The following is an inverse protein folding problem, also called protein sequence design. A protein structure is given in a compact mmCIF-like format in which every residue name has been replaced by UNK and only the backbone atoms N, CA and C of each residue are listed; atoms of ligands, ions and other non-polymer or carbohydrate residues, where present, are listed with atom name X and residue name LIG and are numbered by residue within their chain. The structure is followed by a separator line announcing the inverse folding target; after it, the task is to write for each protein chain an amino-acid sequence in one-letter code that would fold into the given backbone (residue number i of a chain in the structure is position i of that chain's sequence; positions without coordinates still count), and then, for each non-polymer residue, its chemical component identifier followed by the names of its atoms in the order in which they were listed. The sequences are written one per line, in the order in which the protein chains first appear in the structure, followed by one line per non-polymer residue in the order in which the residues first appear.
data_IF_640669342353
#
_entry.id   IF_640669342353
#
_cell.length_a   1.000
_cell.length_b   1.000
_cell.length_c   1.000
_cell.angle_alpha   90.00
_cell.angle_beta   90.00
_cell.angle_gamma   90.00
#
_symmetry.space_group_name_H-M   'P 1'
#
loop_
_entity.id
_entity.type
_entity.pdbx_description
1 polymer ?
#
# COMPACT_ATOMS: atom_id res chain seq x y z
N UNK A 1 7.90 -29.88 7.29
CA UNK A 1 7.78 -28.86 7.20
C UNK A 1 7.26 -28.63 6.29
N UNK A 2 5.58 -27.81 6.59
CA UNK A 2 5.10 -27.27 5.03
C UNK A 2 5.71 -26.18 4.54
N UNK A 3 5.10 -25.73 3.48
CA UNK A 3 5.75 -24.41 2.63
C UNK A 3 5.56 -23.37 3.47
N UNK A 4 4.49 -23.09 4.11
CA UNK A 4 3.59 -21.60 4.83
C UNK A 4 4.44 -21.98 6.21
N UNK A 5 5.00 -23.08 6.92
CA UNK A 5 5.89 -22.82 8.39
C UNK A 5 6.67 -22.58 7.63
N UNK A 6 7.76 -22.78 6.72
CA UNK A 6 9.07 -22.60 5.64
C UNK A 6 8.90 -20.91 5.71
N UNK A 7 7.85 -20.29 5.37
CA UNK A 7 7.90 -18.76 5.24
C UNK A 7 7.52 -18.26 6.40
N UNK A 8 6.87 -18.53 7.42
CA UNK A 8 6.38 -18.11 8.83
C UNK A 8 8.34 -17.99 9.28
N UNK A 9 8.56 -19.13 9.16
CA UNK A 9 10.06 -18.96 9.86
C UNK A 9 11.07 -17.67 9.22
N UNK A 10 11.37 -17.80 7.85
CA UNK A 10 12.20 -16.78 7.49
C UNK A 10 11.87 -15.42 7.46
N UNK A 11 10.74 -14.88 7.86
CA UNK A 11 9.92 -13.92 8.05
C UNK A 11 9.87 -13.52 9.67
N UNK A 12 10.33 -14.58 10.40
CA UNK A 12 10.00 -14.57 11.93
C UNK A 12 10.06 -13.07 12.67
N UNK A 13 9.52 -12.36 13.24
CA UNK A 13 9.82 -11.22 13.96
C UNK A 13 9.63 -11.71 15.47
N UNK A 14 10.44 -11.40 16.48
CA UNK A 14 10.24 -11.47 17.64
C UNK A 14 9.21 -10.86 18.29
N UNK A 15 9.75 -9.52 17.84
CA UNK A 15 8.85 -7.95 17.94
C UNK A 15 6.97 -8.22 17.53
N UNK A 16 7.15 -8.31 16.45
CA UNK A 16 5.90 -9.05 15.95
C UNK A 16 5.48 -9.84 16.60
N UNK A 17 6.05 -10.84 16.89
CA UNK A 17 5.35 -12.26 17.74
C UNK A 17 5.22 -12.21 18.92
N UNK A 18 5.96 -11.02 20.01
CA UNK A 18 5.63 -10.92 21.10
C UNK A 18 4.37 -10.32 21.28
N UNK A 19 4.06 -9.16 19.99
CA UNK A 19 2.68 -8.53 20.46
C UNK A 19 1.27 -9.56 20.08
N UNK A 20 1.71 -10.51 19.40
CA UNK A 20 0.60 -11.35 18.79
C UNK A 20 0.33 -12.55 20.62
N UNK A 21 1.42 -12.55 21.09
CA UNK A 21 1.17 -13.24 22.58
C UNK A 21 0.52 -12.52 22.93
N UNK A 22 0.99 -11.02 23.31
CA UNK A 22 0.21 -9.94 24.45
C UNK A 22 -1.08 -10.38 23.88
N UNK A 23 -1.93 -9.67 22.85
CA UNK A 23 -2.85 -9.57 22.56
C UNK A 23 -4.04 -11.26 22.43
N UNK A 24 -2.57 -12.21 22.76
CA UNK A 24 -3.85 -13.32 22.99
C UNK A 24 -3.17 -14.24 24.34
N UNK A 25 -3.16 -12.98 25.51
CA UNK A 25 -3.18 -12.96 27.14
C UNK A 25 -1.91 -13.56 27.81
N UNK A 26 -1.06 -13.87 26.50
CA UNK A 26 0.69 -14.37 27.21
C UNK A 26 1.40 -13.37 27.76
N UNK A 27 2.01 -13.33 28.89
CA UNK A 27 2.53 -13.14 29.99
C UNK A 27 3.97 -13.45 29.93
N UNK A 28 4.82 -11.71 29.61
CA UNK A 28 5.96 -12.30 29.83
C UNK A 28 6.92 -11.84 30.64
N UNK A 29 7.48 -13.49 31.05
CA UNK A 29 8.14 -13.29 32.67
C UNK A 29 9.51 -12.86 32.40
N UNK A 30 10.14 -12.38 31.15
CA UNK A 30 11.66 -11.37 30.92
C UNK A 30 12.23 -12.48 30.58
N UNK A 31 13.53 -12.11 30.85
CA UNK A 31 14.80 -12.78 29.78
C UNK A 31 14.89 -14.29 30.70
N UNK A 32 14.88 -15.62 29.48
CA UNK A 32 15.60 -16.69 29.69
C UNK A 32 17.21 -16.55 30.40
N UNK A 33 17.95 -15.63 28.91
CA UNK A 33 19.17 -15.54 29.20
C UNK A 33 19.32 -14.30 27.88
N UNK A 34 20.44 -14.12 27.09
CA UNK A 34 20.82 -12.98 26.38
C UNK A 34 19.53 -12.95 24.96
N UNK A 35 19.48 -13.77 24.75
CA UNK A 35 18.64 -14.66 23.48
C UNK A 35 17.50 -15.10 23.32
N UNK A 36 16.25 -15.68 24.29
CA UNK A 36 15.35 -16.02 24.52
C UNK A 36 14.59 -15.25 26.12
N UNK A 37 13.36 -15.04 25.92
CA UNK A 37 12.43 -14.98 26.52
C UNK A 37 11.12 -15.78 26.87
N UNK A 38 10.85 -16.19 28.33
CA UNK A 38 9.82 -16.74 28.78
C UNK A 38 8.78 -16.33 28.82
N UNK A 39 7.59 -17.07 28.47
CA UNK A 39 6.04 -16.14 28.13
C UNK A 39 5.19 -17.22 28.79
N UNK A 40 4.44 -17.11 29.58
CA UNK A 40 3.04 -18.01 30.30
C UNK A 40 2.19 -17.86 29.74
N UNK A 41 1.00 -18.30 30.54
CA UNK A 41 -0.57 -18.22 29.95
C UNK A 41 -1.18 -18.39 31.09
N UNK A 42 -2.04 -17.25 32.14
CA UNK A 42 -2.41 -17.75 33.14
C UNK A 42 -4.01 -18.19 32.90
N UNK A 43 -3.53 -19.57 33.29
CA UNK A 43 -4.67 -20.26 33.16
C UNK A 43 -6.32 -21.23 34.39
N UNK A 44 -7.15 -21.36 33.91
CA UNK A 44 -8.24 -21.25 34.66
C UNK A 44 -8.25 -22.81 35.15
N UNK A 45 -7.32 -23.71 34.41
CA UNK A 45 -7.26 -25.25 34.74
C UNK A 45 -5.83 -26.07 34.80
N UNK A 46 -5.16 -25.47 35.58
CA UNK A 46 -4.46 -26.05 36.45
C UNK A 46 -2.99 -26.73 35.35
N UNK A 47 -2.71 -26.34 34.17
CA UNK A 47 -1.75 -26.84 33.46
C UNK A 47 -1.05 -25.32 32.65
N UNK A 48 0.01 -25.17 33.71
CA UNK A 48 1.03 -24.03 32.92
C UNK A 48 1.69 -24.11 31.63
N UNK A 49 1.54 -23.27 30.56
CA UNK A 49 1.84 -23.56 29.45
C UNK A 49 3.22 -22.56 28.96
N UNK A 50 4.15 -23.05 29.01
CA UNK A 50 5.13 -21.77 28.93
C UNK A 50 6.07 -22.00 27.20
N UNK A 51 6.59 -20.60 26.63
CA UNK A 51 6.88 -20.64 25.52
C UNK A 51 8.10 -19.92 25.77
N UNK A 52 9.36 -20.22 24.98
CA UNK A 52 10.42 -19.91 24.50
C UNK A 52 10.61 -19.14 23.14
N UNK A 53 10.92 -17.68 23.58
CA UNK A 53 10.35 -17.11 22.29
C UNK A 53 12.10 -16.52 21.59
N UNK A 54 12.58 -16.80 20.60
CA UNK A 54 13.92 -16.55 20.57
C UNK A 54 14.12 -14.80 19.97
N UNK A 55 14.27 -13.72 20.94
CA UNK A 55 14.69 -12.52 20.19
C UNK A 55 15.54 -12.18 18.88
N UNK A 56 16.35 -13.49 18.80
CA UNK A 56 17.18 -13.20 17.34
C UNK A 56 16.66 -14.27 16.31
N UNK A 57 17.06 -14.19 15.21
CA UNK A 57 17.11 -15.60 13.83
C UNK A 57 17.90 -15.86 13.81
N UNK A 58 19.59 -15.23 14.43
CA UNK A 58 20.80 -16.08 13.95
C UNK A 58 21.06 -17.17 14.64
N UNK A 59 20.32 -17.82 15.47
CA UNK A 59 20.35 -18.37 16.57
C UNK A 59 20.65 -20.11 16.18
N UNK A 60 21.18 -20.88 16.58
CA UNK A 60 21.95 -22.22 16.37
C UNK A 60 20.45 -22.52 16.38
N UNK A 61 20.15 -23.93 15.52
CA UNK A 61 18.14 -24.80 15.61
C UNK A 61 17.42 -23.36 15.77
N UNK A 62 17.53 -22.42 15.19
CA UNK A 62 16.14 -21.58 14.89
C UNK A 62 14.88 -22.41 14.21
N UNK A 63 15.41 -22.71 13.78
CA UNK A 63 13.99 -23.28 12.72
C UNK A 63 13.00 -24.23 14.00
N UNK A 64 14.28 -24.92 14.34
CA UNK A 64 13.24 -26.30 15.37
C UNK A 64 12.61 -25.19 16.43
N UNK A 65 13.40 -24.27 17.23
CA UNK A 65 12.75 -23.65 18.21
C UNK A 65 11.77 -22.83 17.53
N UNK A 66 11.45 -22.30 16.67
CA UNK A 66 10.45 -21.75 15.77
C UNK A 66 9.05 -22.78 15.71
N UNK A 67 9.00 -23.94 15.31
CA UNK A 67 8.66 -25.19 14.93
C UNK A 67 7.89 -25.45 16.38
N UNK A 68 8.70 -26.04 17.23
CA UNK A 68 8.34 -26.17 18.65
C UNK A 68 7.66 -25.38 19.60
N UNK A 69 7.37 -23.86 19.04
CA UNK A 69 6.78 -23.04 19.59
C UNK A 69 5.47 -22.86 19.17
N UNK A 70 5.24 -23.51 17.95
CA UNK A 70 4.14 -23.34 16.81
C UNK A 70 3.49 -24.60 17.29
N UNK A 71 4.23 -25.89 17.79
CA UNK A 71 3.38 -26.71 18.59
C UNK A 71 2.77 -26.91 20.00
N UNK A 72 3.53 -25.72 20.74
CA UNK A 72 2.79 -25.50 21.48
C UNK A 72 1.35 -24.94 21.63
N UNK A 73 2.05 -23.76 21.30
CA UNK A 73 0.73 -23.16 20.57
C UNK A 73 -0.70 -23.82 20.24
N UNK A 74 -0.13 -24.74 19.38
CA UNK A 74 -1.44 -25.59 18.47
C UNK A 74 -1.75 -26.79 19.41
N UNK A 75 -0.81 -27.26 20.46
CA UNK A 75 -1.48 -27.65 21.44
C UNK A 75 -2.81 -26.87 22.75
N UNK A 76 -2.07 -25.46 23.02
CA UNK A 76 -2.45 -24.80 23.58
C UNK A 76 -4.02 -24.74 23.18
N UNK A 77 -3.72 -23.90 21.67
CA UNK A 77 -5.33 -23.88 21.22
C UNK A 77 -6.28 -24.33 20.28
N UNK A 78 -5.90 -26.03 20.18
CA UNK A 78 -6.20 -26.90 19.64
C UNK A 78 -6.47 -26.92 17.97
N UNK A 79 -5.58 -25.96 17.39
CA UNK A 79 -5.06 -25.95 16.16
C UNK A 79 -3.91 -26.23 15.46
N UNK A 80 -4.01 -26.76 14.17
CA UNK A 80 -3.02 -26.67 13.33
C UNK A 80 -1.78 -25.60 13.71
N UNK A 81 -1.10 -26.22 13.19
CA UNK A 81 0.35 -25.23 13.12
C UNK A 81 -0.10 -24.21 11.61
N UNK A 82 -0.53 -24.49 10.65
CA UNK A 82 -0.70 -23.75 9.89
C UNK A 82 -2.34 -22.59 10.30
N UNK A 83 -3.20 -23.10 10.92
CA UNK A 83 -4.01 -22.32 11.63
C UNK A 83 -3.47 -20.97 12.60
N UNK A 84 -2.26 -21.71 13.21
CA UNK A 84 -1.64 -20.62 14.19
C UNK A 84 -0.97 -19.52 13.41
N UNK A 85 -0.90 -20.05 11.88
CA UNK A 85 0.15 -18.98 11.58
C UNK A 85 -0.66 -17.82 10.39
N UNK A 86 -2.20 -18.42 10.24
CA UNK A 86 -2.98 -17.69 9.66
C UNK A 86 -3.50 -16.59 10.62
N UNK A 87 -3.97 -17.20 12.08
CA UNK A 87 -4.65 -16.34 13.04
C UNK A 87 -3.20 -15.18 12.93
N UNK A 88 -2.25 -15.53 13.38
CA UNK A 88 -0.85 -14.34 13.23
C UNK A 88 -0.95 -13.75 12.26
N UNK A 89 -0.79 -14.02 10.82
CA UNK A 89 -1.08 -13.28 9.71
C UNK A 89 -2.39 -12.42 9.10
N UNK A 90 -3.28 -13.10 10.17
CA UNK A 90 -4.55 -12.07 10.21
C UNK A 90 -4.48 -10.84 10.75
N UNK A 91 -3.94 -11.22 12.10
CA UNK A 91 -3.26 -10.09 13.25
C UNK A 91 -2.38 -8.84 12.80
N UNK A 92 -1.36 -9.47 11.53
CA UNK A 92 -0.51 -7.96 11.18
C UNK A 92 -1.13 -7.71 9.68
N UNK A 93 -1.90 -8.48 8.81
CA UNK A 93 -2.21 -7.81 7.96
C UNK A 93 -3.98 -7.67 7.80
N UNK A 94 -3.98 -6.38 6.82
CA UNK A 94 -5.20 -6.13 6.92
C UNK A 94 -5.48 -6.61 5.12
N UNK A 95 -6.51 -6.83 4.81
CA UNK A 95 -6.69 -8.03 3.39
C UNK A 95 -8.05 -6.61 2.63
N UNK A 96 -7.84 -6.60 1.54
CA UNK A 96 -8.39 -5.83 0.48
C UNK A 96 -8.83 -6.84 -0.73
N UNK A 97 -10.13 -7.27 -1.22
CA UNK A 97 -10.51 -7.97 -1.96
C UNK A 97 -10.98 -6.69 -3.48
N UNK A 98 -10.51 -7.00 -4.31
CA UNK A 98 -10.64 -6.38 -5.62
C UNK A 98 -11.87 -7.68 -6.61
N UNK A 99 -12.88 -7.15 -6.53
CA UNK A 99 -13.66 -8.28 -7.72
C UNK A 99 -14.54 -7.37 -8.52
N UNK A 100 -14.27 -8.02 -9.79
CA UNK A 100 -14.61 -7.28 -11.09
C UNK A 100 -15.85 -7.81 -11.89
N UNK A 101 -16.67 -7.67 -12.17
CA UNK A 101 -18.01 -8.21 -12.81
C UNK A 101 -18.25 -7.66 -14.16
N UNK A 102 -18.59 -9.27 -15.37
CA UNK A 102 -18.99 -8.52 -16.51
C UNK A 102 -19.50 -9.53 -16.92
N UNK A 103 -20.09 -9.24 -18.00
CA UNK A 103 -20.43 -10.84 -19.00
C UNK A 103 -19.22 -11.45 -19.32
N UNK A 104 -17.99 -11.08 -19.55
CA UNK A 104 -16.64 -11.60 -19.88
C UNK A 104 -16.06 -12.08 -18.52
N UNK A 105 -15.86 -11.81 -17.47
CA UNK A 105 -15.64 -12.19 -16.20
C UNK A 105 -16.36 -13.27 -15.36
N UNK A 106 -17.33 -14.20 -16.26
CA UNK A 106 -17.95 -15.37 -15.90
C UNK A 106 -17.03 -16.65 -15.60
N UNK A 107 -16.93 -17.83 -14.75
CA UNK A 107 -16.56 -18.35 -14.28
C UNK A 107 -14.94 -18.59 -13.78
N UNK A 108 -14.58 -16.98 -13.35
CA UNK A 108 -13.62 -16.74 -12.39
C UNK A 108 -12.62 -15.98 -13.70
N UNK A 109 -12.70 -16.44 -14.78
CA UNK A 109 -11.75 -16.04 -15.92
C UNK A 109 -11.92 -14.62 -16.23
N UNK A 110 -10.85 -14.05 -16.99
CA UNK A 110 -10.40 -12.70 -16.84
C UNK A 110 -9.48 -12.50 -18.05
N UNK A 111 -9.85 -11.61 -19.19
CA UNK A 111 -9.00 -11.47 -20.06
C UNK A 111 -8.04 -10.99 -19.55
N UNK A 112 -6.82 -11.37 -20.38
CA UNK A 112 -5.44 -11.05 -19.80
C UNK A 112 -4.86 -9.62 -19.81
N UNK A 113 -4.94 -8.53 -20.76
CA UNK A 113 -4.60 -7.33 -20.57
C UNK A 113 -6.02 -6.80 -19.41
N UNK A 114 -7.01 -7.21 -19.10
CA UNK A 114 -7.73 -6.62 -18.25
C UNK A 114 -7.06 -6.76 -16.22
N UNK A 115 -7.09 -8.48 -16.74
CA UNK A 115 -6.30 -8.98 -15.53
C UNK A 115 -4.79 -7.97 -15.06
N UNK A 116 -3.93 -7.81 -16.15
CA UNK A 116 -2.82 -7.08 -15.91
C UNK A 116 -3.14 -5.61 -15.29
N UNK A 117 -4.21 -5.02 -16.18
CA UNK A 117 -4.56 -3.59 -15.74
C UNK A 117 -5.20 -3.56 -14.18
N UNK A 118 -5.74 -4.37 -13.26
CA UNK A 118 -6.83 -4.83 -12.83
C UNK A 118 -5.21 -4.87 -11.32
N UNK A 119 -4.30 -5.50 -11.92
CA UNK A 119 -3.53 -5.91 -10.93
C UNK A 119 -2.29 -4.07 -11.02
N UNK A 120 -1.84 -3.57 -12.01
CA UNK A 120 -0.98 -2.41 -11.97
C UNK A 120 -1.65 -1.77 -10.90
N UNK A 121 -3.39 -1.31 -11.39
CA UNK A 121 -3.25 0.06 -10.82
C UNK A 121 -4.62 -0.39 -10.02
N UNK A 122 -4.80 -1.32 -9.39
CA UNK A 122 -4.63 -1.70 -7.78
C UNK A 122 -3.85 -1.70 -6.72
N UNK A 123 -2.17 -1.59 -7.22
CA UNK A 123 -0.87 -1.28 -6.85
C UNK A 123 -0.91 0.82 -6.54
N UNK A 124 -1.32 1.09 -8.10
CA UNK A 124 -1.58 2.67 -8.03
C UNK A 124 -2.68 3.48 -7.18
N UNK A 125 -3.96 3.25 -7.14
CA UNK A 125 -4.99 3.07 -5.92
C UNK A 125 -4.57 2.75 -4.65
N UNK A 126 -3.78 1.82 -4.23
CA UNK A 126 -3.54 1.68 -2.77
C UNK A 126 -2.32 2.88 -2.84
N UNK A 127 -1.13 3.31 -3.76
CA UNK A 127 -0.19 4.25 -3.60
C UNK A 127 -1.03 5.52 -3.28
N UNK A 128 -1.67 5.77 -4.11
CA UNK A 128 -2.41 7.38 -4.37
C UNK A 128 -2.91 7.27 -2.44
N UNK A 129 -3.79 6.55 -1.97
CA UNK A 129 -4.34 6.69 -0.88
C UNK A 129 -3.50 6.57 0.39
N UNK A 130 -1.88 5.79 0.25
CA UNK A 130 -0.70 5.89 1.23
C UNK A 130 0.07 7.15 0.68
N UNK A 131 -0.14 8.15 -0.49
CA UNK A 131 0.46 9.02 -0.59
C UNK A 131 -0.47 10.63 -0.12
N UNK A 132 -2.02 10.37 0.38
CA UNK A 132 -2.80 10.81 0.95
C UNK A 132 -2.75 11.26 2.25
N UNK A 133 -2.31 10.06 2.99
CA UNK A 133 -2.14 9.85 4.33
C UNK A 133 -1.11 11.47 4.84
N UNK A 134 0.64 11.47 3.89
CA UNK A 134 0.75 12.48 4.28
C UNK A 134 0.37 13.81 4.49
N UNK A 135 0.38 13.98 2.76
CA UNK A 135 -0.40 14.96 2.01
C UNK A 135 -1.55 14.99 0.78
N UNK A 136 -2.61 15.54 1.35
CA UNK A 136 -3.77 14.84 0.18
C UNK A 136 -3.30 16.31 -1.15
N UNK A 137 -3.70 16.09 -2.42
CA UNK A 137 -3.55 16.81 -3.41
C UNK A 137 -4.18 16.37 -4.46
N UNK A 138 -4.87 17.65 -5.49
CA UNK A 138 -5.53 17.16 -6.68
C UNK A 138 -4.55 15.86 -7.50
N UNK A 139 -3.53 16.22 -7.69
CA UNK A 139 -2.79 15.53 -8.64
C UNK A 139 -1.18 14.72 -7.83
N UNK A 140 -1.00 13.93 -7.98
CA UNK A 140 0.55 13.15 -7.29
C UNK A 140 1.50 13.07 -8.55
N UNK A 141 2.54 14.06 -8.66
CA UNK A 141 3.34 13.65 -10.09
C UNK A 141 4.88 13.82 -9.72
N UNK A 142 5.33 12.93 -10.29
CA UNK A 142 6.99 13.19 -9.41
C UNK A 142 7.05 11.75 -8.73
N UNK A 143 8.03 11.82 -8.16
CA UNK A 143 8.30 10.53 -7.20
C UNK A 143 7.68 10.38 -6.34
N UNK A 144 7.21 9.27 -5.63
CA UNK A 144 6.77 8.75 -4.45
C UNK A 144 7.78 9.21 -3.87
N UNK A 145 7.16 9.08 -1.63
CA UNK A 145 7.71 8.81 -0.55
C UNK A 145 8.51 7.98 -0.66
N UNK A 146 9.61 7.80 -0.06
CA UNK A 146 10.59 6.28 0.51
C UNK A 146 9.69 5.70 0.62
N UNK A 147 9.16 5.81 2.29
CA UNK A 147 8.23 5.43 2.80
C UNK A 147 6.53 4.39 2.11
N UNK A 148 6.52 4.87 1.23
CA UNK A 148 4.98 4.67 0.41
C UNK A 148 5.99 3.44 -0.69
N UNK A 149 6.96 3.46 -1.26
CA UNK A 149 7.46 2.79 -2.29
C UNK A 149 8.04 1.43 -1.47
N UNK A 150 8.37 1.75 0.17
CA UNK A 150 8.56 0.78 1.01
C UNK A 150 7.57 -0.42 1.49
N UNK A 151 6.41 0.20 1.88
CA UNK A 151 5.04 -1.02 1.91
C UNK A 151 4.59 -1.17 0.58
N UNK A 152 4.48 -0.68 -0.38
CA UNK A 152 4.18 -0.99 -1.51
C UNK A 152 4.58 -2.27 -1.92
N UNK A 153 6.10 -2.41 -1.50
CA UNK A 153 6.99 -3.58 -1.49
C UNK A 153 7.14 -4.98 -1.09
N UNK A 154 6.17 -4.35 0.01
CA UNK A 154 5.86 -5.41 1.13
C UNK A 154 4.47 -5.61 1.15
N UNK A 155 4.03 -5.49 0.07
CA UNK A 155 2.02 -5.80 -0.09
C UNK A 155 1.93 -7.08 -0.98
N UNK A 156 1.23 -8.34 -0.40
CA UNK A 156 1.55 -9.30 -0.99
C UNK A 156 0.06 -9.51 -1.80
N UNK A 157 0.76 -10.59 -3.05
CA UNK A 157 -0.86 -10.82 -3.64
C UNK A 157 -1.30 -12.20 -3.51
N UNK A 158 -2.37 -12.56 -2.84
CA UNK A 158 -2.84 -13.77 -2.41
C UNK A 158 -3.70 -14.74 -3.31
N UNK A 159 -3.69 -16.00 -2.84
CA UNK A 159 -4.76 -16.93 -4.31
C UNK A 159 -5.94 -16.12 -5.06
N UNK A 160 -6.31 -16.08 -5.85
CA UNK A 160 -7.53 -15.88 -6.37
C UNK A 160 -8.56 -16.88 -5.86
N UNK A 161 -10.08 -16.68 -5.88
CA UNK A 161 -11.55 -16.75 -5.44
C UNK A 161 -12.11 -17.50 -6.48
N UNK A 162 -13.14 -18.24 -6.05
CA UNK A 162 -13.60 -18.85 -7.01
C UNK A 162 -14.80 -17.84 -7.11
N UNK A 163 -15.75 -17.78 -8.67
CA UNK A 163 -16.56 -17.10 -8.81
C UNK A 163 -16.64 -15.61 -9.89
N UNK A 164 -16.87 -14.92 -9.58
CA UNK A 164 -16.36 -13.90 -10.37
C UNK A 164 -14.46 -13.80 -10.10
N UNK A 165 -13.78 -12.56 -10.88
CA UNK A 165 -12.62 -12.53 -11.24
C UNK A 165 -12.34 -11.77 -9.63
N UNK A 166 -11.36 -12.80 -8.69
CA UNK A 166 -11.65 -11.87 -7.43
C UNK A 166 -9.94 -11.85 -7.12
N UNK A 167 -9.37 -10.72 -7.21
CA UNK A 167 -7.62 -10.75 -6.35
C UNK A 167 -7.77 -10.08 -4.58
N UNK A 168 -6.88 -11.02 -4.20
CA UNK A 168 -6.49 -10.84 -2.84
C UNK A 168 -5.50 -10.38 -2.53
N UNK A 169 -5.42 -8.74 -1.88
CA UNK A 169 -3.97 -8.12 -1.26
C UNK A 169 -4.34 -8.36 0.35
N UNK A 170 -3.10 -8.38 0.63
CA UNK A 170 -2.76 -8.37 1.62
C UNK A 170 -1.62 -6.94 2.28
N UNK A 171 -1.81 -6.42 2.78
CA UNK A 171 -1.73 -5.32 3.84
C UNK A 171 -0.87 -5.49 5.27
N UNK A 172 0.51 -5.15 5.20
CA UNK A 172 0.74 -5.44 6.28
C UNK A 172 1.02 -4.00 7.31
N UNK A 173 0.30 -4.51 8.52
CA UNK A 173 -0.31 -3.36 9.57
C UNK A 173 0.96 -3.05 10.21
N UNK A 174 2.11 -3.49 10.13
CA UNK A 174 3.17 -2.86 11.06
C UNK A 174 4.76 -2.53 10.38
N UNK A 175 4.29 -2.78 8.91
CA UNK A 175 5.86 -2.34 8.02
C UNK A 175 6.35 -0.54 8.57
N UNK A 176 5.41 0.05 8.79
CA UNK A 176 6.07 1.19 9.40
C UNK A 176 6.45 1.74 10.95
N UNK A 177 5.69 1.29 11.72
CA UNK A 177 5.74 1.22 13.34
C UNK A 177 6.84 0.70 13.63
N UNK A 178 7.38 -0.49 13.10
CA UNK A 178 8.50 -1.61 13.27
C UNK A 178 10.18 -0.50 13.08
N UNK A 179 10.16 0.70 12.63
CA UNK A 179 11.44 1.91 12.57
C UNK A 179 11.16 2.57 13.37
N UNK A 180 9.76 2.54 14.42
CA UNK A 180 9.46 3.52 15.74
C UNK A 180 9.29 2.79 16.76
N UNK A 181 9.88 2.81 17.74
CA UNK A 181 9.29 1.03 18.82
C UNK A 181 8.69 2.24 20.35
N UNK A 182 8.86 3.24 19.60
CA UNK A 182 7.80 3.82 21.34
C UNK A 182 6.42 3.96 21.15
N UNK A 183 5.58 3.75 20.09
CA UNK A 183 4.03 4.18 19.73
C UNK A 183 3.46 3.03 20.30
N UNK A 184 2.38 2.97 21.29
CA UNK A 184 1.42 2.23 21.55
C UNK A 184 0.77 1.51 20.54
N UNK A 185 0.48 0.03 20.71
CA UNK A 185 0.26 -0.46 19.23
C UNK A 185 -1.11 -0.74 19.32
N UNK A 186 -1.94 -0.59 20.23
CA UNK A 186 -3.42 -1.06 19.76
C UNK A 186 -4.10 0.17 19.63
N UNK A 187 -4.08 1.53 20.45
CA UNK A 187 -4.80 2.52 20.07
C UNK A 187 -5.38 3.53 18.99
N UNK A 188 -4.04 3.64 18.32
CA UNK A 188 -4.19 4.25 17.05
C UNK A 188 -4.29 3.64 15.70
N UNK A 189 -4.79 3.85 14.52
CA UNK A 189 -4.92 3.38 13.84
C UNK A 189 -3.32 3.43 12.71
N UNK A 190 -2.82 2.41 12.53
CA UNK A 190 -1.38 2.12 11.87
C UNK A 190 -1.41 3.24 9.94
N UNK A 191 -0.20 3.56 10.08
CA UNK A 191 -0.32 4.35 8.97
C UNK A 191 -1.08 3.91 7.47
N UNK A 192 -0.93 1.99 7.40
CA UNK A 192 -1.44 1.32 6.55
C UNK A 192 -3.37 1.77 6.83
N UNK A 193 -3.58 1.19 7.92
CA UNK A 193 -5.05 1.86 8.13
C UNK A 193 -5.70 2.61 7.91
N UNK A 194 -4.79 4.26 8.13
CA UNK A 194 -5.19 5.57 7.64
C UNK A 194 -5.37 5.42 6.21
N UNK A 195 -4.14 4.92 5.50
CA UNK A 195 -4.88 4.30 4.10
C UNK A 195 -5.90 3.73 3.26
N UNK A 196 -6.21 3.02 3.97
CA UNK A 196 -7.80 2.35 3.53
C UNK A 196 -8.55 3.06 4.33
N UNK A 197 -8.76 3.69 5.64
CA UNK A 197 -10.09 4.59 5.74
C UNK A 197 -9.84 5.44 4.78
N UNK A 198 -9.21 6.23 4.19
CA UNK A 198 -8.87 7.41 3.45
C UNK A 198 -9.43 6.56 1.67
N UNK A 199 -8.95 5.63 1.77
CA UNK A 199 -9.61 4.78 0.60
C UNK A 199 -10.74 3.87 0.40
N UNK A 200 -11.34 3.87 1.66
CA UNK A 200 -12.90 3.58 1.89
C UNK A 200 -14.09 4.96 1.78
N UNK A 201 -13.35 6.07 2.63
CA UNK A 201 -14.53 7.42 2.25
C UNK A 201 -14.06 8.08 1.23
N UNK A 202 -13.09 7.90 0.55
CA UNK A 202 -12.64 8.66 -0.49
C UNK A 202 -13.46 8.08 -1.68
N UNK A 203 -13.50 7.09 -1.84
CA UNK A 203 -14.69 6.24 -2.80
C UNK A 203 -16.16 6.71 -2.25
N UNK A 204 -16.57 6.59 -1.47
CA UNK A 204 -17.61 6.27 -1.32
C UNK A 204 -18.22 8.32 -1.13
N UNK A 205 -17.43 8.95 -0.95
CA UNK A 205 -17.73 10.79 -1.02
C UNK A 205 -17.76 10.91 -2.51
N UNK A 206 -16.61 10.38 -3.81
CA UNK A 206 -16.67 9.95 -4.70
C UNK A 206 -18.13 9.84 -5.47
N UNK A 207 -18.46 8.73 -5.08
CA UNK A 207 -19.62 8.26 -5.39
C UNK A 207 -20.79 9.04 -5.06
N UNK A 208 -21.14 9.35 -3.95
CA UNK A 208 -22.12 11.00 -3.66
C UNK A 208 -22.50 11.75 -4.24
N UNK A 209 -20.86 12.00 -4.63
CA UNK A 209 -20.61 13.52 -5.16
C UNK A 209 -20.77 13.36 -7.07
N UNK A 210 -20.75 12.27 -7.59
CA UNK A 210 -20.59 11.89 -8.54
C UNK A 210 -22.41 11.80 -9.10
N UNK A 211 -23.60 11.50 -8.04
CA UNK A 211 -24.87 11.71 -7.92
C UNK A 211 -25.08 12.91 -8.18
N UNK A 212 -24.76 13.90 -7.07
CA UNK A 212 -25.38 15.72 -6.69
C UNK A 212 -24.36 16.28 -8.33
N UNK A 213 -23.63 15.41 -9.12
CA UNK A 213 -22.86 16.25 -10.59
C UNK A 213 -23.60 15.53 -11.32
N UNK A 214 -24.36 14.87 -11.84
CA UNK A 214 -25.60 14.50 -12.45
C UNK A 214 -26.59 15.41 -12.32
N UNK A 215 -26.99 16.12 -11.74
CA UNK A 215 -28.26 16.67 -11.33
C UNK A 215 -27.56 18.30 -11.52
N UNK A 216 -26.30 18.43 -11.17
CA UNK A 216 -25.88 20.14 -11.14
C UNK A 216 -24.98 20.32 -12.34
N UNK A 217 -24.23 19.95 -12.92
CA UNK A 217 -23.38 19.19 -14.13
C UNK A 217 -22.41 20.77 -13.64
N UNK A 218 -21.53 20.98 -12.13
CA UNK A 218 -20.92 21.89 -11.72
C UNK A 218 -19.42 20.61 -11.72
N UNK A 219 -18.17 21.14 -12.17
CA UNK A 219 -17.18 19.78 -12.09
C UNK A 219 -16.77 20.60 -10.80
N UNK A 220 -16.90 22.09 -10.48
CA UNK A 220 -16.02 22.24 -8.87
C UNK A 220 -16.08 21.70 -7.89
N UNK A 221 -17.83 20.96 -7.84
CA UNK A 221 -18.22 20.43 -6.58
C UNK A 221 -17.16 19.41 -6.06
N UNK A 222 -16.24 18.98 -7.16
CA UNK A 222 -15.27 17.52 -6.83
C UNK A 222 -14.11 18.65 -6.22
N UNK A 223 -13.75 19.41 -6.21
CA UNK A 223 -12.85 20.44 -5.62
C UNK A 223 -12.58 19.88 -3.71
N UNK A 224 -13.91 19.55 -3.25
CA UNK A 224 -14.10 19.23 -1.89
C UNK A 224 -13.82 17.77 -1.88
N UNK A 225 -13.27 16.88 -2.97
CA UNK A 225 -13.15 15.37 -2.50
C UNK A 225 -11.24 15.50 -2.21
N UNK A 226 -10.73 16.94 -2.66
CA UNK A 226 -9.43 16.46 -2.37
C UNK A 226 -8.80 16.51 -1.00
N UNK A 227 -9.34 17.28 -0.04
CA UNK A 227 -9.51 16.47 1.32
C UNK A 227 -10.05 15.31 2.28
N UNK A 228 -11.01 14.73 1.12
CA UNK A 228 -11.06 13.55 1.49
C UNK A 228 -9.83 12.44 1.19
N UNK A 229 -9.07 12.93 0.16
CA UNK A 229 -8.01 12.19 -0.38
C UNK A 229 -8.08 11.76 -2.01
N UNK A 230 -9.42 12.40 -2.31
CA UNK A 230 -9.44 11.93 -4.01
C UNK A 230 -8.47 12.87 -4.66
N UNK A 231 -7.75 11.88 -5.59
CA UNK A 231 -6.63 12.43 -6.55
C UNK A 231 -7.18 12.17 -8.15
N UNK A 232 -6.25 12.97 -9.01
CA UNK A 232 -6.73 12.08 -10.25
C UNK A 232 -6.48 10.73 -10.48
N UNK A 233 -4.84 10.44 -9.52
CA UNK A 233 -3.88 8.89 -9.86
C UNK A 233 -5.29 8.49 -9.22
N UNK A 234 -5.94 8.46 -7.78
CA UNK A 234 -7.15 7.35 -7.31
C UNK A 234 -8.27 7.14 -8.13
N UNK A 235 -8.53 8.28 -8.75
CA UNK A 235 -9.92 8.23 -9.89
C UNK A 235 -9.30 8.17 -11.14
N UNK A 236 -8.24 7.96 -11.91
CA UNK A 236 -7.48 7.20 -13.08
C UNK A 236 -7.06 5.73 -12.44
N UNK A 237 -6.92 5.22 -11.31
CA UNK A 237 -6.63 4.16 -10.74
C UNK A 237 -7.96 3.34 -10.94
N UNK A 238 -9.32 3.95 -10.18
CA UNK A 238 -10.52 3.08 -10.72
C UNK A 238 -10.95 3.30 -11.95
N UNK A 239 -10.87 3.83 -12.72
CA UNK A 239 -10.78 3.67 -14.49
C UNK A 239 -10.45 2.88 -15.12
N UNK A 240 -9.12 2.67 -14.68
CA UNK A 240 -8.13 1.24 -15.18
C UNK A 240 -8.63 -0.07 -14.83
N UNK A 241 -8.92 0.24 -13.60
CA UNK A 241 -9.41 -1.11 -13.08
C UNK A 241 -10.98 -1.81 -13.40
N UNK A 242 -11.49 -0.45 -13.80
CA UNK A 242 -12.73 -1.10 -14.67
C UNK A 242 -12.82 -1.48 -15.74
N UNK A 243 -11.26 -1.54 -16.04
CA UNK A 243 -11.01 -1.64 -17.89
C UNK A 243 -11.77 -0.44 -19.09
N UNK A 244 -11.63 0.79 -18.13
CA UNK A 244 -11.91 2.56 -19.07
C UNK A 244 -13.84 1.78 -19.05
N UNK A 245 -14.21 1.61 -18.15
CA UNK A 245 -15.74 0.99 -18.07
C UNK A 245 -16.63 -0.26 -18.70
N UNK A 246 -15.56 -1.38 -18.52
CA UNK A 246 -16.27 -2.23 -19.07
C UNK A 246 -16.58 -3.48 -18.04
N UNK A 247 -16.33 -2.72 -16.54
CA UNK A 247 -16.76 -3.90 -15.73
C UNK A 247 -16.72 -3.04 -14.14
N UNK A 248 -17.78 -3.41 -13.87
CA UNK A 248 -18.09 -3.03 -12.49
C UNK A 248 -17.25 -4.11 -11.24
N UNK A 249 -16.52 -2.60 -10.63
CA UNK A 249 -15.61 -2.89 -9.38
C UNK A 249 -16.21 -2.81 -8.08
N UNK A 250 -16.23 -4.57 -7.28
CA UNK A 250 -16.47 -4.69 -5.98
C UNK A 250 -14.90 -3.85 -4.62
N UNK A 251 -15.71 -3.78 -4.25
CA UNK A 251 -13.95 -3.87 -3.44
C UNK A 251 -14.32 -3.89 -1.64
N UNK A 252 -13.78 -4.88 -1.02
CA UNK A 252 -13.89 -5.17 -0.09
C UNK A 252 -12.94 -5.10 1.23
N UNK A 253 -13.02 -4.33 2.20
CA UNK A 253 -11.92 -4.37 3.24
C UNK A 253 -11.84 -4.52 4.57
N UNK A 254 -11.52 -5.83 4.45
CA UNK A 254 -11.05 -6.52 6.05
C UNK A 254 -10.44 -6.17 6.53
N UNK A 255 -10.62 -6.07 7.84
CA UNK A 255 -9.72 -4.85 8.79
C UNK A 255 -10.16 -5.82 9.93
N UNK A 256 -8.40 -6.85 9.84
CA UNK A 256 -8.24 -7.84 10.61
C UNK A 256 -8.18 -7.35 12.43
N UNK A 257 -9.00 -7.54 13.26
CA UNK A 257 -9.03 -6.96 14.82
C UNK A 257 -8.27 -8.15 15.57
N UNK A 258 -8.40 -9.37 14.72
CA UNK A 258 -7.59 -10.64 15.70
C UNK A 258 -8.57 -11.30 16.19
N UNK A 259 -8.46 -12.94 16.45
CA UNK A 259 -9.56 -13.73 17.11
C UNK A 259 -10.53 -13.64 17.98
N UNK A 260 -10.46 -12.74 18.67
CA UNK A 260 -11.56 -12.40 19.50
C UNK A 260 -12.57 -11.49 19.25
N UNK A 261 -12.14 -10.39 18.12
CA UNK A 261 -13.11 -9.80 17.43
C UNK A 261 -13.10 -10.06 15.73
N UNK A 262 -14.78 -9.94 15.64
CA UNK A 262 -15.17 -10.11 14.24
C UNK A 262 -14.56 -9.18 13.26
N UNK A 263 -14.17 -9.89 12.27
CA UNK A 263 -13.34 -8.63 11.36
C UNK A 263 -14.59 -7.87 10.81
N UNK A 264 -13.92 -6.48 10.69
CA UNK A 264 -14.98 -5.73 10.09
C UNK A 264 -14.72 -5.71 8.68
N UNK A 265 -15.97 -5.66 7.99
CA UNK A 265 -15.25 -5.61 6.35
C UNK A 265 -16.72 -4.77 6.19
N UNK A 266 -15.83 -3.79 5.42
CA UNK A 266 -16.40 -2.49 4.58
C UNK A 266 -16.70 -2.90 3.03
N UNK A 267 -17.86 -2.86 2.40
CA UNK A 267 -17.92 -3.33 1.18
C UNK A 267 -18.19 -1.99 0.37
N UNK A 268 -17.67 -1.72 -0.55
CA UNK A 268 -18.20 -0.85 -1.96
C UNK A 268 -18.35 -1.04 -3.18
N UNK A 269 -19.56 -1.20 -3.84
CA UNK A 269 -19.19 -1.26 -5.17
C UNK A 269 -19.26 0.46 -6.12
N UNK A 270 -18.49 0.13 -7.43
CA UNK A 270 -18.27 1.25 -8.12
C UNK A 270 -19.06 0.64 -9.39
N UNK A 271 -20.44 1.41 -9.87
CA UNK A 271 -20.45 1.07 -11.24
C UNK A 271 -20.05 1.34 -12.43
N UNK A 272 -19.58 0.87 -13.53
CA UNK A 272 -19.05 0.84 -14.82
C UNK A 272 -19.66 2.27 -15.24
N UNK A 273 -20.95 2.59 -15.15
CA UNK A 273 -21.48 3.45 -15.71
C UNK A 273 -21.20 5.00 -15.12
N UNK A 274 -20.50 5.13 -13.83
CA UNK A 274 -19.82 6.27 -13.27
C UNK A 274 -18.61 6.64 -13.78
N UNK A 275 -18.24 5.48 -14.73
CA UNK A 275 -16.27 5.91 -15.22
C UNK A 275 -16.26 7.05 -15.99
N UNK A 276 -16.93 7.25 -17.03
CA UNK A 276 -17.45 8.29 -18.02
C UNK A 276 -17.00 9.62 -16.68
N UNK A 277 -17.68 9.83 -16.16
CA UNK A 277 -17.45 11.59 -15.07
C UNK A 277 -16.18 11.20 -14.03
N UNK A 278 -15.51 9.97 -13.77
CA UNK A 278 -14.68 9.93 -13.22
C UNK A 278 -13.05 10.14 -13.69
N UNK A 279 -13.67 9.78 -15.23
CA UNK A 279 -12.46 10.35 -16.15
C UNK A 279 -12.49 11.82 -16.65
N UNK A 280 -14.03 12.43 -16.30
CA UNK A 280 -13.76 13.87 -16.48
C UNK A 280 -13.07 14.79 -15.05
N UNK A 281 -13.19 13.92 -13.98
CA UNK A 281 -12.42 14.47 -12.66
C UNK A 281 -10.76 14.05 -12.84
N UNK A 282 -10.39 13.68 -13.76
CA UNK A 282 -9.12 12.75 -13.39
C UNK A 282 -8.67 14.19 -14.90
N UNK A 283 -9.36 14.45 -15.99
CA UNK A 283 -9.00 15.43 -16.55
C UNK A 283 -8.74 16.94 -15.97
N UNK A 284 -10.09 17.08 -15.04
CA UNK A 284 -10.31 18.54 -14.39
C UNK A 284 -9.25 18.88 -13.52
N UNK A 285 -8.72 17.67 -12.55
CA UNK A 285 -7.66 17.36 -11.36
C UNK A 285 -6.17 17.79 -12.24
N UNK A 286 -6.17 16.92 -13.37
CA UNK A 286 -4.81 17.39 -14.50
C UNK A 286 -4.58 19.02 -14.53
N UNK A 287 -5.59 19.72 -15.06
CA UNK A 287 -6.01 20.80 -16.19
C UNK A 287 -5.67 22.04 -15.17
N UNK A 288 -5.81 21.77 -13.59
CA UNK A 288 -5.90 22.69 -12.41
C UNK A 288 -4.54 22.34 -11.99
N UNK A 289 -2.82 21.94 -12.76
CA UNK A 289 -1.86 21.64 -12.43
C UNK A 289 -1.28 23.02 -12.82
N UNK A 290 -1.90 24.23 -11.72
CA UNK A 290 -1.17 25.77 -11.73
C UNK A 290 -0.49 25.50 -10.55
N UNK A 291 0.41 24.51 -10.41
CA UNK A 291 1.84 25.12 -9.46
C UNK A 291 1.79 24.73 -8.08
N UNK A 292 2.46 23.45 -7.92
CA UNK A 292 3.00 23.26 -6.67
C UNK A 292 4.25 22.40 -7.44
N UNK A 293 5.38 23.14 -6.43
CA UNK A 293 6.92 22.41 -6.63
C UNK A 293 6.92 20.97 -6.88
N UNK A 294 6.76 20.17 -7.73
CA UNK A 294 7.87 19.08 -7.95
C UNK A 294 9.12 18.78 -8.42
N UNK A 295 9.91 17.71 -7.27
CA UNK A 295 11.27 17.59 -7.57
C UNK A 295 11.34 16.11 -8.79
N UNK A 296 12.03 16.82 -10.00
CA UNK A 296 12.32 15.52 -11.06
C UNK A 296 13.63 15.42 -10.67
N UNK A 297 13.46 13.63 -10.28
CA UNK A 297 14.93 13.04 -10.41
C UNK A 297 15.10 12.49 -11.67
N UNK A 298 16.41 12.93 -12.27
CA UNK A 298 16.67 12.20 -13.64
C UNK A 298 18.16 12.11 -14.25
N UNK A 299 18.07 11.94 -15.33
CA UNK A 299 19.46 12.02 -16.01
C UNK A 299 19.39 13.01 -17.33
N UNK A 300 20.19 14.46 -17.59
CA UNK A 300 20.25 14.51 -18.58
C UNK A 300 20.43 14.15 -19.69
N UNK A 301 19.75 13.91 -20.61
CA UNK A 301 20.24 13.55 -22.05
C UNK A 301 19.97 14.33 -22.71
N UNK A 302 20.04 16.00 -22.95
CA UNK A 302 20.09 16.57 -24.10
C UNK A 302 20.51 18.19 -23.44
N UNK A 303 21.44 18.72 -23.99
CA UNK A 303 21.39 20.26 -23.48
C UNK A 303 21.51 20.69 -24.78
N UNK A 304 21.11 22.31 -24.74
CA UNK A 304 20.91 23.67 -25.70
C UNK A 304 20.87 24.50 -25.11
N UNK A 305 21.87 25.47 -25.87
CA UNK A 305 21.92 26.72 -25.37
C UNK A 305 22.56 27.76 -26.67
N UNK A 306 22.13 28.59 -26.85
CA UNK A 306 22.34 29.47 -28.08
C UNK A 306 23.43 30.48 -27.71
N UNK A 307 24.56 30.91 -27.99
CA UNK A 307 25.56 31.37 -27.84
C UNK A 307 25.43 32.84 -27.12
N UNK A 308 24.24 33.34 -27.34
CA UNK A 308 23.91 34.72 -26.28
C UNK A 308 22.49 34.46 -25.32
N UNK A 309 22.43 33.26 -25.11
CA UNK A 309 21.40 32.91 -24.62
C UNK A 309 21.81 33.33 -22.84
N UNK A 310 21.15 33.88 -21.97
CA UNK A 310 21.26 33.87 -20.44
C UNK A 310 20.52 32.62 -19.65
N UNK A 311 19.88 31.75 -20.61
CA UNK A 311 19.40 30.86 -20.15
C UNK A 311 19.55 29.31 -21.16
N UNK A 312 19.62 28.00 -20.48
CA UNK A 312 19.76 27.10 -21.48
C UNK A 312 18.71 26.43 -21.00
N UNK A 313 18.38 25.39 -22.25
CA UNK A 313 17.37 24.17 -22.32
C UNK A 313 17.64 22.97 -21.91
N UNK A 314 17.51 21.94 -21.07
CA UNK A 314 17.87 20.52 -21.12
C UNK A 314 16.42 19.87 -21.12
N UNK A 315 16.74 18.79 -21.71
CA UNK A 315 15.86 17.56 -21.59
C UNK A 315 16.69 16.30 -20.61
N UNK A 316 15.79 16.10 -19.57
CA UNK A 316 15.68 14.96 -18.38
C UNK A 316 14.68 14.01 -18.89
N UNK A 317 15.54 12.88 -18.79
CA UNK A 317 14.92 11.75 -19.01
C UNK A 317 14.26 11.31 -17.24
N UNK A 318 13.34 11.39 -17.06
CA UNK A 318 13.13 10.70 -15.64
C UNK A 318 11.57 10.07 -15.36
N UNK A 319 11.02 9.09 -14.37
CA UNK A 319 10.00 8.31 -14.11
C UNK A 319 8.90 9.62 -13.69
N UNK A 320 7.96 9.36 -14.43
CA UNK A 320 6.99 10.01 -13.77
C UNK A 320 5.54 8.93 -13.97
N UNK A 321 4.81 8.61 -12.80
CA UNK A 321 3.66 7.77 -12.43
C UNK A 321 4.27 6.28 -13.29
N UNK A 322 5.86 5.84 -12.93
CA UNK A 322 6.10 4.64 -13.47
C UNK A 322 6.26 4.94 -14.67
N UNK A 323 6.25 5.69 -15.77
CA UNK A 323 6.68 5.92 -17.06
C UNK A 323 7.83 6.69 -17.26
N UNK A 324 8.79 6.19 -18.02
CA UNK A 324 9.95 7.20 -18.52
C UNK A 324 9.67 7.76 -19.63
N UNK A 325 9.58 9.29 -18.87
CA UNK A 325 9.87 10.63 -19.60
C UNK A 325 10.69 11.59 -20.19
N UNK A 326 10.67 12.35 -20.89
CA UNK A 326 11.76 13.00 -21.19
C UNK A 326 10.83 14.60 -21.03
N UNK A 327 11.90 15.13 -20.02
CA UNK A 327 10.93 16.67 -19.50
C UNK A 327 11.91 17.64 -20.17
N UNK A 328 11.39 18.80 -20.87
CA UNK A 328 12.54 19.72 -21.16
C UNK A 328 11.91 20.91 -20.34
N UNK A 329 13.30 21.43 -19.90
CA UNK A 329 13.00 22.85 -18.87
C UNK A 329 14.36 23.86 -19.24
N UNK A 330 13.97 25.08 -19.25
CA UNK A 330 14.82 26.06 -18.74
C UNK A 330 15.45 25.95 -17.97
N UNK A 331 16.66 26.40 -17.62
CA UNK A 331 17.54 26.91 -16.56
C UNK A 331 18.26 28.03 -16.84
N UNK A 332 18.45 28.66 -15.52
CA UNK A 332 19.70 29.82 -15.56
C UNK A 332 21.23 29.26 -15.91
N UNK A 333 21.97 30.14 -15.95
CA UNK A 333 23.47 30.06 -16.39
C UNK A 333 23.88 28.64 -15.07
N UNK A 334 23.61 29.35 -13.72
CA UNK A 334 24.48 28.64 -12.94
C UNK A 334 23.68 27.38 -13.05
N UNK A 335 21.99 26.82 -12.81
CA UNK A 335 21.70 26.06 -12.97
C UNK A 335 22.12 24.74 -14.03
N UNK A 336 22.52 25.65 -15.52
CA UNK A 336 22.62 24.79 -16.63
C UNK A 336 24.09 24.22 -16.24
N UNK A 337 24.93 24.99 -16.18
CA UNK A 337 26.36 24.33 -15.48
C UNK A 337 26.46 23.32 -14.68
N UNK A 338 25.51 23.12 -14.01
CA UNK A 338 25.37 21.99 -13.02
C UNK A 338 24.81 20.81 -13.50
N UNK A 339 23.85 21.05 -14.60
CA UNK A 339 22.88 20.09 -15.46
C UNK A 339 24.44 19.34 -16.67
N UNK A 340 24.93 21.01 -17.17
CA UNK A 340 26.47 20.03 -17.92
C UNK A 340 27.49 19.35 -17.39
N UNK A 341 27.39 19.39 -16.22
CA UNK A 341 28.46 18.74 -15.27
C UNK A 341 27.90 17.62 -14.81
N UNK A 342 26.82 17.33 -14.30
CA UNK A 342 25.85 15.78 -14.42
C UNK A 342 25.89 15.30 -15.70
N UNK A 343 25.48 15.51 -16.77
CA UNK A 343 25.33 15.14 -17.74
C UNK A 343 26.91 14.38 -18.39
N UNK A 344 27.84 15.41 -18.22
CA UNK A 344 29.73 14.66 -18.68
C UNK A 344 29.42 13.51 -17.56
N UNK A 345 29.27 13.54 -16.06
CA UNK A 345 29.64 12.44 -15.09
C UNK A 345 29.07 11.48 -15.16
N UNK A 346 27.47 11.60 -15.80
CA UNK A 346 26.82 10.50 -15.66
C UNK A 346 25.63 10.23 -14.60
N UNK A 347 25.52 11.48 -13.78
CA UNK A 347 25.33 11.46 -12.48
C UNK A 347 23.47 11.57 -12.50
N UNK A 348 22.72 11.86 -11.86
CA UNK A 348 21.41 11.82 -11.74
C UNK A 348 21.18 13.70 -10.89
N UNK A 349 20.20 14.00 -11.69
CA UNK A 349 20.05 15.92 -10.74
C UNK A 349 18.92 15.72 -10.80
N UNK A 350 18.77 16.03 -9.31
CA UNK A 350 17.47 16.49 -9.09
C UNK A 350 17.33 17.89 -9.04
N UNK A 351 15.89 18.29 -9.60
CA UNK A 351 15.47 19.90 -9.66
C UNK A 351 13.76 20.04 -9.10
N UNK A 352 13.87 21.27 -8.69
CA UNK A 352 12.30 21.87 -8.77
C UNK A 352 12.05 22.29 -9.87
N UNK A 353 10.70 22.06 -10.23
CA UNK A 353 10.20 22.36 -11.14
C UNK A 353 9.79 23.93 -10.69
N UNK A 354 10.25 25.14 -11.01
CA UNK A 354 9.85 25.95 -11.10
C UNK A 354 9.16 26.64 -12.70
N UNK A 355 8.15 27.07 -12.53
CA UNK A 355 7.70 27.45 -13.68
C UNK A 355 7.98 28.13 -14.96
#
# INVERSE_FOLDING_TARGET
MNLKTKYFINNFSFRTFSRFLIKYGWINDGKYNEIFTIWHRPEEQNVNYELIVPEENDIKYFSLTIEELLSVLSDFYGKTNSQIIDDFNNLIQDKVKYSIKSDTTKNGLILLNDGIRLLDHTKEMLASTLMAVNKKKKNYIGQRFESVNDILENIELGQTEEGSFVINIYIPRDYYENKNPSLPFFDEPTYTRKALDIMENATRELLSKIEEYQESENIQIFDELVEKGVSSNFCNAISEISSNGKHDIFINIEYNNGIDRMTEIKEISINREFIPIINKIVEYFRSDIMEEDYYLTGYVTMLHQEEDAVEGEITLATWIESTRRKVRMKLNVSDYIVAVNAHRDRQQITRLSEK
#
